data_IF_663805811200
#
_entry.id   IF_663805811200
#
_cell.length_a   1.000
_cell.length_b   1.000
_cell.length_c   1.000
_cell.angle_alpha   90.00
_cell.angle_beta   90.00
_cell.angle_gamma   90.00
#
_symmetry.space_group_name_H-M   'P 1'
#
loop_
_entity.id
_entity.type
_entity.pdbx_description
1 polymer ?
#
# COMPACT_ATOMS: atom_id res chain seq x y z
N UNK A 1 -13.34 2.61 6.19
CA UNK A 1 -13.54 2.97 4.76
C UNK A 1 -12.59 3.29 3.70
N UNK A 2 -12.90 2.62 2.66
CA UNK A 2 -11.64 2.35 1.61
C UNK A 2 -12.22 4.05 0.49
N UNK A 3 -11.00 4.68 0.01
CA UNK A 3 -11.12 6.05 -0.92
C UNK A 3 -10.95 5.37 -1.89
N UNK A 4 -10.40 4.23 -2.81
CA UNK A 4 -10.62 3.96 -3.73
C UNK A 4 -10.83 2.11 -3.94
N UNK A 5 -11.55 1.57 -4.24
CA UNK A 5 -12.13 0.18 -4.38
C UNK A 5 -11.77 -0.45 -5.24
N UNK A 6 -11.01 -1.29 -6.25
CA UNK A 6 -11.07 -1.75 -7.28
C UNK A 6 -11.41 -2.97 -6.94
N UNK A 7 -12.29 -3.38 -7.99
CA UNK A 7 -12.92 -5.16 -7.61
C UNK A 7 -13.07 -5.64 -9.35
N UNK A 8 -12.15 -6.37 -9.81
CA UNK A 8 -12.22 -7.31 -10.62
C UNK A 8 -11.29 -6.05 -11.80
N UNK A 9 -11.05 -6.47 -12.90
CA UNK A 9 -10.83 -6.14 -13.68
C UNK A 9 -9.20 -5.46 -14.06
N UNK A 10 -8.78 -4.70 -14.74
CA UNK A 10 -7.39 -3.64 -14.83
C UNK A 10 -7.50 -2.22 -14.62
N UNK A 11 -7.04 -1.78 -13.64
CA UNK A 11 -6.59 -0.18 -13.15
C UNK A 11 -5.65 0.63 -13.06
N UNK A 12 -5.32 1.41 -13.68
CA UNK A 12 -4.38 2.24 -13.66
C UNK A 12 -4.64 3.29 -12.92
N UNK A 13 -3.41 3.77 -12.19
CA UNK A 13 -3.58 5.15 -11.66
C UNK A 13 -1.70 5.73 -12.22
N UNK A 14 -2.25 7.18 -12.77
CA UNK A 14 -0.73 8.02 -12.45
C UNK A 14 -0.82 9.52 -12.23
N UNK A 15 0.12 9.65 -11.80
CA UNK A 15 0.32 11.19 -11.19
C UNK A 15 -0.80 11.31 -10.15
N UNK A 16 -1.40 10.54 -9.39
CA UNK A 16 -2.62 10.80 -8.75
C UNK A 16 -2.19 11.28 -7.16
N UNK A 17 -3.20 11.74 -6.28
CA UNK A 17 -2.54 11.54 -4.89
C UNK A 17 -4.14 10.67 -4.46
N UNK A 18 -3.51 9.87 -4.18
CA UNK A 18 -4.80 8.39 -3.24
C UNK A 18 -4.18 8.76 -1.96
N UNK A 19 -4.72 9.70 -0.80
CA UNK A 19 -4.39 10.45 0.11
C UNK A 19 -5.53 11.18 1.37
N UNK A 20 -4.82 10.81 2.49
CA UNK A 20 -5.80 11.52 3.16
C UNK A 20 -7.29 11.22 3.91
N UNK A 21 -7.68 9.39 3.81
CA UNK A 21 -8.24 9.65 4.46
C UNK A 21 -8.48 8.27 6.21
N UNK A 22 -9.18 9.26 6.63
CA UNK A 22 -8.80 9.46 7.97
C UNK A 22 -9.39 7.44 8.73
N UNK A 23 -8.27 6.88 9.30
CA UNK A 23 -8.64 5.57 9.90
C UNK A 23 -8.94 4.71 8.65
N UNK A 24 -8.82 4.63 7.30
CA UNK A 24 -9.24 3.80 6.34
C UNK A 24 -7.82 3.13 5.53
N UNK A 25 -8.38 2.68 4.49
CA UNK A 25 -7.58 2.12 3.18
C UNK A 25 -7.18 3.05 2.60
N UNK A 26 -6.46 4.08 1.54
CA UNK A 26 -6.15 4.57 0.90
C UNK A 26 -6.62 3.62 -0.75
N UNK A 27 -6.33 2.61 -1.00
CA UNK A 27 -6.43 1.93 -2.22
C UNK A 27 -6.68 0.66 -1.46
N UNK A 28 -7.61 -0.08 -1.97
CA UNK A 28 -8.09 -1.40 -1.91
C UNK A 28 -8.51 -2.14 -3.18
N UNK A 29 -8.20 -3.54 -3.50
CA UNK A 29 -7.94 -4.37 -4.42
C UNK A 29 -8.61 -5.56 -4.11
N UNK A 30 -9.56 -6.51 -4.91
CA UNK A 30 -10.04 -7.06 -4.05
C UNK A 30 -10.76 -8.03 -5.16
N UNK A 31 -11.01 -9.32 -5.40
CA UNK A 31 -11.54 -10.05 -6.56
C UNK A 31 -11.30 -10.32 -7.75
N UNK A 32 -9.86 -10.69 -7.17
CA UNK A 32 -8.67 -10.57 -8.61
C UNK A 32 -8.29 -9.51 -9.45
N UNK A 33 -8.41 -8.54 -8.93
CA UNK A 33 -7.96 -7.11 -9.33
C UNK A 33 -6.68 -7.04 -9.74
N UNK A 34 -6.60 -6.28 -11.14
CA UNK A 34 -4.88 -5.55 -11.77
C UNK A 34 -4.80 -4.92 -11.54
N UNK A 35 -3.98 -3.77 -10.76
CA UNK A 35 -3.87 -2.51 -10.73
C UNK A 35 -1.89 -2.50 -10.66
N UNK A 36 -2.46 -0.92 -11.41
CA UNK A 36 -0.95 -0.09 -11.48
C UNK A 36 -0.78 1.68 -10.89
N UNK A 37 0.15 1.58 -10.15
CA UNK A 37 -0.14 3.00 -9.72
C UNK A 37 1.10 3.16 -10.11
N UNK A 38 1.04 4.91 -10.66
CA UNK A 38 2.28 4.69 -11.18
C UNK A 38 2.41 6.33 -10.80
N UNK A 39 3.97 6.84 -10.40
CA UNK A 39 3.90 8.25 -9.63
C UNK A 39 3.14 9.11 -9.12
N UNK A 40 2.68 8.32 -8.16
CA UNK A 40 1.22 8.61 -7.29
C UNK A 40 2.20 8.93 -5.83
N UNK A 41 1.13 9.55 -4.75
CA UNK A 41 1.07 9.70 -3.76
C UNK A 41 -0.02 8.56 -2.69
N UNK A 42 0.27 7.97 -2.33
CA UNK A 42 -0.46 7.10 -1.18
C UNK A 42 -0.81 7.50 0.25
N UNK A 43 -1.63 6.66 0.95
CA UNK A 43 -1.40 6.65 2.31
C UNK A 43 -2.20 7.91 2.73
N UNK A 44 -1.69 8.50 4.20
CA UNK A 44 -2.09 9.71 5.03
C UNK A 44 -1.70 11.01 4.70
N UNK A 45 -1.69 11.99 5.14
CA UNK A 45 -0.77 12.94 5.20
C UNK A 45 -0.33 13.25 6.53
N UNK A 46 0.82 14.62 6.75
CA UNK A 46 1.34 14.85 8.28
C UNK A 46 0.29 15.28 9.19
N UNK A 47 -0.71 14.56 9.39
CA UNK A 47 -1.87 15.13 10.51
C UNK A 47 -2.36 14.11 11.11
N UNK A 48 -2.45 14.00 12.53
CA UNK A 48 -3.33 13.02 13.31
C UNK A 48 -4.39 12.51 13.18
N UNK A 49 -5.10 13.65 12.00
CA UNK A 49 -6.53 13.29 11.75
C UNK A 49 -6.75 13.17 10.19
N UNK A 50 -5.73 12.52 9.55
CA UNK A 50 -5.83 12.30 8.22
C UNK A 50 -4.66 10.85 7.56
N UNK A 51 -4.24 10.44 8.82
CA UNK A 51 -3.44 9.27 8.86
C UNK A 51 -4.45 7.98 8.32
N UNK A 52 -3.68 7.65 7.17
CA UNK A 52 -4.67 6.21 6.90
C UNK A 52 -4.09 5.11 7.55
N UNK A 53 -5.01 4.07 7.85
CA UNK A 53 -4.92 2.42 8.62
C UNK A 53 -4.13 1.75 7.58
N UNK A 54 -3.93 1.82 6.22
CA UNK A 54 -3.59 1.42 5.36
C UNK A 54 -3.28 2.00 3.84
N UNK A 55 -1.83 2.32 3.60
CA UNK A 55 -1.86 2.95 2.11
C UNK A 55 -2.76 2.12 1.08
N UNK A 56 -1.91 0.50 0.81
CA UNK A 56 -2.63 0.31 0.05
C UNK A 56 -2.89 -1.37 0.25
N UNK A 57 -4.29 -1.94 0.32
CA UNK A 57 -4.27 -3.69 0.57
C UNK A 57 -4.85 -4.17 -1.06
N UNK A 58 -3.62 -5.06 -0.60
CA UNK A 58 -4.18 -6.02 -1.53
C UNK A 58 -4.69 -7.27 -1.34
N UNK A 59 -5.41 -8.11 -1.97
CA UNK A 59 -6.54 -9.19 -1.58
C UNK A 59 -6.83 -10.10 -2.25
N UNK A 60 -6.68 -11.96 -1.70
CA UNK A 60 -6.99 -12.64 -2.14
C UNK A 60 -5.86 -13.01 -3.72
N UNK A 61 -6.38 -12.57 -4.79
CA UNK A 61 -5.19 -13.31 -6.09
C UNK A 61 -5.04 -11.90 -7.30
N UNK A 62 -5.42 -10.66 -5.99
CA UNK A 62 -4.89 -9.06 -7.05
C UNK A 62 -3.83 -8.80 -6.91
N UNK A 63 -3.49 -8.67 -8.06
CA UNK A 63 -1.85 -7.96 -8.57
C UNK A 63 -1.48 -6.54 -8.61
N UNK A 64 -0.33 -6.32 -8.02
CA UNK A 64 -0.05 -4.82 -7.88
C UNK A 64 1.14 -4.85 -8.54
N UNK A 65 1.19 -3.71 -9.33
CA UNK A 65 2.21 -3.24 -9.63
C UNK A 65 2.44 -1.33 -9.32
N UNK A 66 3.30 -1.40 -8.21
CA UNK A 66 3.69 -0.01 -7.10
C UNK A 66 4.87 0.53 -7.96
N UNK A 67 5.37 1.92 -8.51
CA UNK A 67 6.05 2.26 -9.16
C UNK A 67 6.47 3.61 -8.85
N UNK A 68 7.12 4.52 -8.65
CA UNK A 68 7.78 5.77 -8.79
C UNK A 68 6.91 6.53 -7.80
N UNK A 69 6.15 5.40 -6.47
CA UNK A 69 5.47 6.15 -5.71
C UNK A 69 5.79 6.54 -4.06
N UNK A 70 5.45 7.62 -3.53
CA UNK A 70 5.30 7.99 -2.23
C UNK A 70 4.20 7.12 -1.36
N UNK A 71 4.40 6.10 -0.60
CA UNK A 71 3.56 5.96 0.28
C UNK A 71 3.93 6.25 1.84
N UNK A 72 3.16 7.13 2.63
CA UNK A 72 3.77 7.90 3.46
C UNK A 72 2.34 8.23 4.61
N UNK A 73 2.85 8.52 6.15
CA UNK A 73 1.68 8.86 6.99
C UNK A 73 0.61 7.99 6.91
N UNK A 74 0.63 6.54 7.19
CA UNK A 74 0.39 5.48 7.96
C UNK A 74 0.00 4.99 9.05
N UNK A 75 -0.56 5.00 10.12
CA UNK A 75 -0.84 4.31 11.48
C UNK A 75 0.37 3.89 12.08
N UNK A 76 0.65 4.15 13.11
CA UNK A 76 1.49 3.37 13.87
C UNK A 76 2.04 2.07 13.52
N UNK A 77 0.56 1.45 13.74
CA UNK A 77 0.73 -0.20 13.46
C UNK A 77 -0.20 -0.32 12.24
N UNK A 78 -0.35 0.74 11.18
CA UNK A 78 -0.99 0.55 9.88
C UNK A 78 0.23 -0.21 9.12
N UNK A 79 -0.42 -0.12 7.63
CA UNK A 79 0.41 -0.65 6.76
C UNK A 79 1.05 -0.20 5.16
N UNK A 80 1.99 0.04 5.52
CA UNK A 80 1.95 1.23 3.92
C UNK A 80 1.66 0.54 2.80
N UNK A 81 2.36 -0.85 2.43
CA UNK A 81 1.07 -1.96 1.57
C UNK A 81 1.66 -3.33 2.40
N UNK A 82 -0.48 -3.26 2.30
CA UNK A 82 -0.26 -4.68 2.77
C UNK A 82 -1.11 -5.47 1.71
N UNK A 83 -0.30 -6.90 1.80
CA UNK A 83 -0.45 -8.01 0.40
C UNK A 83 -1.32 -9.17 1.79
N UNK A 84 -2.24 -9.60 1.17
CA UNK A 84 -3.09 -10.79 2.04
C UNK A 84 -3.23 -11.82 0.97
N UNK A 85 -3.31 -13.37 1.92
CA UNK A 85 -4.01 -14.22 0.95
C UNK A 85 -2.87 -14.94 0.32
N UNK A 86 -3.37 -14.92 -1.61
CA UNK A 86 -2.31 -15.02 -2.38
C UNK A 86 -1.64 -13.84 -3.17
N UNK A 87 -2.06 -12.83 -2.42
CA UNK A 87 -1.83 -11.24 -3.48
C UNK A 87 -0.96 -11.03 -3.68
N UNK A 88 0.04 -10.57 -4.93
CA UNK A 88 1.59 -10.00 -5.44
C UNK A 88 1.37 -8.82 -5.72
N UNK A 89 2.58 -8.53 -5.40
CA UNK A 89 3.22 -7.31 -5.94
C UNK A 89 4.50 -7.18 -6.42
N UNK A 90 4.45 -5.88 -7.05
CA UNK A 90 5.72 -6.06 -7.38
C UNK A 90 6.10 -4.11 -7.40
N UNK A 91 6.92 -3.91 -6.37
CA UNK A 91 7.14 -2.62 -6.05
C UNK A 91 8.53 -1.85 -6.11
N UNK A 92 8.88 -0.91 -7.12
CA UNK A 92 9.87 -0.90 -7.62
C UNK A 92 10.03 1.09 -7.91
N UNK A 93 11.74 1.62 -7.19
CA UNK A 93 11.44 2.57 -7.01
C UNK A 93 10.64 3.68 -6.45
N UNK A 94 10.10 3.06 -5.37
CA UNK A 94 9.55 3.84 -4.55
C UNK A 94 9.67 4.12 -3.33
N UNK A 95 9.07 5.40 -2.61
CA UNK A 95 9.48 5.92 -1.01
C UNK A 95 8.46 5.31 -0.33
N UNK A 96 8.97 5.03 0.67
CA UNK A 96 8.05 4.72 2.04
C UNK A 96 8.63 5.39 3.19
N UNK A 97 7.78 5.96 3.66
CA UNK A 97 8.36 6.75 4.81
C UNK A 97 7.19 7.47 5.73
N UNK A 98 7.52 6.87 7.13
CA UNK A 98 6.42 7.24 8.39
C UNK A 98 5.71 6.23 8.28
N UNK A 99 5.62 5.17 8.14
CA UNK A 99 4.24 4.43 8.61
C UNK A 99 4.97 3.36 9.28
N UNK A 100 3.81 2.43 10.13
CA UNK A 100 3.73 1.58 10.81
C UNK A 100 4.46 0.76 10.45
N UNK A 101 4.68 -0.43 9.47
CA UNK A 101 4.95 -0.71 8.49
C UNK A 101 5.22 -0.62 6.98
N UNK A 102 6.04 -1.08 6.71
CA UNK A 102 6.08 -0.54 5.10
C UNK A 102 5.65 -1.77 4.35
N UNK A 103 6.00 -2.50 4.33
CA UNK A 103 5.67 -3.64 3.66
C UNK A 103 5.05 -5.30 4.31
N UNK A 104 3.72 -5.13 4.77
CA UNK A 104 3.15 -6.04 5.02
C UNK A 104 2.44 -7.47 4.54
N UNK A 105 2.96 -8.52 4.68
CA UNK A 105 2.72 -9.78 3.90
C UNK A 105 1.96 -11.20 4.76
N UNK A 106 0.60 -11.72 4.21
CA UNK A 106 -0.19 -12.30 5.50
C UNK A 106 0.03 -13.39 4.50
N UNK A 107 -0.08 -14.95 5.25
CA UNK A 107 -0.50 -16.07 4.43
C UNK A 107 0.55 -16.33 3.42
N UNK A 108 0.25 -16.64 2.03
CA UNK A 108 0.98 -16.94 1.08
C UNK A 108 1.52 -15.95 -0.30
N UNK A 109 0.88 -14.57 0.26
CA UNK A 109 1.60 -13.70 -0.30
C UNK A 109 3.06 -13.27 -0.50
N UNK A 110 3.02 -12.42 -1.21
CA UNK A 110 4.41 -12.62 -2.43
C UNK A 110 4.62 -11.09 -2.91
N UNK A 111 6.27 -10.39 -2.78
CA UNK A 111 6.19 -9.42 -3.19
C UNK A 111 8.02 -9.21 -3.78
N UNK A 112 7.84 -8.58 -5.21
CA UNK A 112 9.54 -8.48 -5.31
C UNK A 112 9.54 -6.58 -5.16
N UNK A 113 10.36 -6.42 -4.30
CA UNK A 113 10.95 -5.19 -4.40
C UNK A 113 12.06 -4.91 -4.83
N UNK A 114 12.72 -3.70 -5.58
CA UNK A 114 13.33 -3.20 -6.28
C UNK A 114 13.89 -1.85 -5.82
N UNK A 115 14.87 -1.10 -5.43
CA UNK A 115 15.54 0.14 -5.94
C UNK A 115 14.35 1.19 -5.26
N UNK A 116 14.08 0.66 -3.93
CA UNK A 116 13.09 1.50 -2.87
C UNK A 116 13.66 2.07 -1.37
N UNK A 117 13.14 3.44 -1.27
CA UNK A 117 13.57 3.89 0.00
C UNK A 117 12.96 3.13 0.96
N UNK A 118 13.26 2.92 2.40
CA UNK A 118 12.19 2.71 3.10
C UNK A 118 12.96 3.09 4.66
N UNK A 119 12.33 4.57 4.87
CA UNK A 119 12.40 5.50 5.65
C UNK A 119 11.38 5.50 7.39
N UNK A 120 12.07 5.38 8.11
CA UNK A 120 11.56 5.72 9.41
C UNK A 120 9.94 5.23 9.68
N UNK A 121 10.18 3.87 9.50
CA UNK A 121 8.93 2.99 10.04
C UNK A 121 9.13 2.71 10.90
N UNK A 122 7.84 2.77 12.41
CA UNK A 122 7.31 2.45 13.54
C UNK A 122 7.96 1.25 14.25
N UNK A 123 7.11 0.42 13.55
CA UNK A 123 7.50 -1.16 13.66
C UNK A 123 8.23 -1.49 13.15
N UNK A 124 8.43 -2.00 11.55
CA UNK A 124 9.23 -2.31 10.67
C UNK A 124 8.77 -2.35 9.12
N UNK A 125 10.39 -2.25 8.17
CA UNK A 125 10.44 -2.44 6.86
C UNK A 125 9.44 -3.62 6.06
N UNK A 126 9.78 -4.46 7.06
CA UNK A 126 8.92 -6.19 6.34
C UNK A 126 8.27 -6.38 7.37
N UNK A 127 7.15 -6.88 7.44
CA UNK A 127 6.67 -7.54 8.19
C UNK A 127 6.10 -8.77 8.01
N UNK A 128 6.26 -10.02 8.46
CA UNK A 128 5.81 -11.37 8.13
C UNK A 128 4.79 -11.29 8.59
N UNK A 129 3.56 -11.86 8.64
CA UNK A 129 2.78 -11.67 9.63
C UNK A 129 1.95 -13.83 9.20
N UNK A 130 2.57 -14.41 10.22
CA UNK A 130 1.97 -15.80 10.74
C UNK A 130 0.97 -16.12 10.17
#
# INVERSE_FOLDING_TARGET
AIMVEARGGNWVFHRCQLRAIKDGIAVGLFHQSKMKILSCGVGGICTWNLQAASGVLAYETSELLLAQSVIEWVHDDGQGVRLWDAAYARIINCTFQYNGVDIGLCKRADVKVKGCSLLGSNVGAFYLMA
#
